data_IF_037658517108
#
_entry.id   IF_037658517108
#
_cell.length_a   1.000
_cell.length_b   1.000
_cell.length_c   1.000
_cell.angle_alpha   90.00
_cell.angle_beta   90.00
_cell.angle_gamma   90.00
#
_symmetry.space_group_name_H-M   'P 1'
#
loop_
_entity.id
_entity.type
_entity.pdbx_description
1 polymer ?
#
# COMPACT_ATOMS: atom_id res chain seq x y z
N UNK A 1 -21.07 -19.42 18.76
CA UNK A 1 -20.71 -17.79 18.60
C UNK A 1 -19.89 -17.43 19.36
N UNK A 2 -19.72 -18.54 20.87
CA UNK A 2 -18.16 -18.07 21.98
C UNK A 2 -17.24 -18.75 20.66
N UNK A 3 -17.50 -20.06 19.78
CA UNK A 3 -15.73 -19.83 19.25
C UNK A 3 -15.45 -20.02 18.68
N UNK A 4 -16.23 -18.54 17.64
CA UNK A 4 -15.51 -17.78 16.68
C UNK A 4 -14.52 -16.80 17.40
N UNK A 5 -15.20 -16.08 18.86
CA UNK A 5 -14.38 -15.42 19.43
C UNK A 5 -13.33 -15.52 19.76
N UNK A 6 -13.05 -16.33 20.57
CA UNK A 6 -11.76 -17.59 20.81
C UNK A 6 -10.86 -17.40 19.49
N UNK A 7 -11.51 -17.74 18.58
CA UNK A 7 -10.28 -17.57 17.64
C UNK A 7 -9.88 -16.23 16.71
N UNK A 8 -10.69 -15.18 16.96
CA UNK A 8 -10.57 -13.99 16.46
C UNK A 8 -9.57 -13.26 17.77
N UNK A 9 -9.63 -13.40 18.82
CA UNK A 9 -8.50 -13.25 19.69
C UNK A 9 -7.42 -13.75 20.05
N UNK A 10 -7.28 -15.07 19.31
CA UNK A 10 -6.21 -15.73 19.30
C UNK A 10 -5.30 -15.01 17.71
N UNK A 11 -5.99 -14.36 16.97
CA UNK A 11 -5.71 -13.70 15.49
C UNK A 11 -4.88 -12.24 16.38
N UNK A 12 -5.76 -12.00 17.14
CA UNK A 12 -4.98 -10.16 17.56
C UNK A 12 -3.92 -10.94 18.62
N UNK A 13 -4.15 -11.77 19.69
CA UNK A 13 -2.62 -11.98 20.24
C UNK A 13 -1.45 -12.21 19.35
N UNK A 14 -1.51 -12.30 18.38
CA UNK A 14 -0.19 -12.99 17.38
C UNK A 14 0.33 -11.06 17.14
N UNK A 15 -0.56 -9.93 17.64
CA UNK A 15 0.27 -8.87 17.19
C UNK A 15 1.41 -8.35 18.07
N UNK A 16 2.07 -9.53 18.76
CA UNK A 16 3.79 -9.46 19.53
C UNK A 16 4.42 -9.30 18.79
N UNK A 17 4.30 -9.53 17.20
CA UNK A 17 5.38 -9.23 15.89
C UNK A 17 5.69 -8.27 15.26
N UNK A 18 4.55 -7.74 15.73
CA UNK A 18 4.33 -6.46 14.74
C UNK A 18 5.61 -5.50 15.51
N UNK A 19 6.73 -5.09 14.72
CA UNK A 19 7.11 -4.16 15.36
C UNK A 19 7.10 -2.88 14.69
N UNK A 20 7.16 -1.37 15.39
CA UNK A 20 6.46 -0.02 14.45
C UNK A 20 7.79 0.71 14.58
N UNK A 21 7.75 1.52 13.11
CA UNK A 21 8.58 2.14 13.00
C UNK A 21 8.32 3.44 12.37
N UNK A 22 8.56 4.66 13.35
CA UNK A 22 8.57 6.24 13.09
C UNK A 22 9.62 6.91 12.23
N UNK A 23 9.33 7.50 10.96
CA UNK A 23 10.48 8.24 10.22
C UNK A 23 9.72 9.72 10.01
N UNK A 24 10.66 10.76 10.85
CA UNK A 24 10.35 11.91 11.16
C UNK A 24 11.43 12.37 9.97
N UNK A 25 11.16 13.39 9.28
CA UNK A 25 11.94 14.09 8.27
C UNK A 25 12.21 15.49 8.45
N UNK A 26 13.13 16.08 7.96
CA UNK A 26 13.34 17.28 8.75
C UNK A 26 13.78 18.17 7.27
N UNK A 27 13.16 19.01 7.35
CA UNK A 27 13.54 20.64 6.30
C UNK A 27 14.50 21.80 6.84
N UNK A 28 15.53 21.94 6.65
CA UNK A 28 16.75 23.37 7.52
C UNK A 28 16.01 22.95 9.27
N UNK A 29 16.62 21.79 9.80
CA UNK A 29 16.13 21.69 11.08
C UNK A 29 14.71 21.50 11.91
N UNK A 30 13.52 21.67 10.92
CA UNK A 30 12.30 22.20 11.03
C UNK A 30 11.60 20.68 10.48
N UNK A 31 11.05 19.97 11.97
CA UNK A 31 10.16 18.76 11.58
C UNK A 31 8.87 18.96 10.63
N UNK A 32 9.11 18.74 9.31
CA UNK A 32 8.22 18.64 7.98
C UNK A 32 7.16 17.47 7.75
N UNK A 33 7.75 16.29 8.37
CA UNK A 33 6.38 15.00 7.44
C UNK A 33 7.21 14.13 8.81
N UNK A 34 5.95 13.27 9.04
CA UNK A 34 6.56 12.26 9.53
C UNK A 34 5.62 10.69 8.94
N UNK A 35 6.22 9.52 8.85
CA UNK A 35 5.36 8.10 8.44
C UNK A 35 5.67 7.21 10.12
N UNK A 36 4.47 6.47 9.38
CA UNK A 36 4.42 5.46 10.53
C UNK A 36 4.70 4.24 9.57
N UNK A 37 5.38 2.80 10.07
CA UNK A 37 5.55 1.98 9.11
C UNK A 37 5.67 0.45 10.01
N UNK A 38 4.50 -0.21 9.73
CA UNK A 38 4.33 -1.61 10.43
C UNK A 38 5.37 -2.79 9.93
N UNK A 39 6.26 -3.26 10.55
CA UNK A 39 7.42 -4.36 10.03
C UNK A 39 6.54 -5.50 10.63
N UNK A 40 6.46 -6.46 9.70
CA UNK A 40 5.89 -8.10 10.46
C UNK A 40 6.53 -9.10 9.64
N UNK A 41 6.29 -9.88 9.97
CA UNK A 41 7.36 -11.62 9.97
C UNK A 41 8.62 -11.05 9.76
N UNK A 42 9.42 -9.57 10.26
CA UNK A 42 10.64 -9.94 9.71
C UNK A 42 10.94 -10.00 8.49
N UNK A 43 10.09 -9.67 7.37
CA UNK A 43 10.34 -9.23 6.18
C UNK A 43 9.35 -8.36 5.02
N UNK A 44 8.38 -8.09 5.69
CA UNK A 44 7.41 -7.31 5.20
C UNK A 44 7.15 -5.58 6.05
N UNK A 45 7.02 -4.95 5.17
CA UNK A 45 6.91 -3.47 5.67
C UNK A 45 5.79 -3.24 4.97
N UNK A 46 4.72 -2.74 5.53
CA UNK A 46 3.17 -1.79 5.13
C UNK A 46 3.71 0.01 5.90
N UNK A 47 3.52 0.55 4.58
CA UNK A 47 3.18 2.14 5.30
C UNK A 47 1.83 2.01 5.81
N UNK A 48 2.17 2.59 7.02
CA UNK A 48 1.05 3.32 7.99
C UNK A 48 0.31 4.36 7.60
N UNK A 49 0.45 5.61 8.59
CA UNK A 49 -0.39 6.96 8.85
C UNK A 49 1.34 7.68 8.13
N UNK A 50 0.82 8.69 7.02
CA UNK A 50 1.44 9.69 6.90
C UNK A 50 0.88 11.53 6.78
N UNK A 51 1.47 11.99 7.28
CA UNK A 51 1.12 13.37 7.55
C UNK A 51 2.33 14.29 7.76
N UNK A 52 2.02 15.52 6.79
CA UNK A 52 2.86 16.40 6.78
C UNK A 52 2.87 17.94 6.35
N UNK A 53 3.50 18.87 6.66
CA UNK A 53 3.43 20.39 6.75
C UNK A 53 3.08 20.59 5.37
N UNK A 54 1.73 20.98 5.32
CA UNK A 54 0.80 21.44 3.68
C UNK A 54 1.73 23.22 3.54
N UNK A 55 2.78 23.86 4.33
CA UNK A 55 3.47 25.26 3.66
C UNK A 55 3.97 24.72 3.29
N UNK A 56 4.55 23.75 2.92
CA UNK A 56 6.06 23.31 1.83
C UNK A 56 5.69 22.63 0.95
N UNK A 57 4.48 23.13 -0.01
CA UNK A 57 3.79 21.66 -1.18
C UNK A 57 4.29 21.58 -2.09
N UNK A 58 5.77 22.43 -2.48
CA UNK A 58 6.70 22.00 -3.55
C UNK A 58 7.79 20.96 -3.31
N UNK A 59 7.86 20.48 -1.92
CA UNK A 59 9.14 19.89 -1.84
C UNK A 59 8.98 18.48 -1.74
N UNK A 60 7.95 18.22 -2.57
CA UNK A 60 7.76 16.77 -2.51
C UNK A 60 7.70 15.54 -1.85
N UNK A 61 7.38 15.70 -0.27
CA UNK A 61 7.96 15.23 0.43
C UNK A 61 7.06 13.78 0.69
N UNK A 62 5.81 13.28 -0.03
CA UNK A 62 5.58 11.97 0.25
C UNK A 62 5.93 11.13 -1.08
N UNK A 63 7.07 11.60 -2.15
CA UNK A 63 7.78 10.81 -2.96
C UNK A 63 8.81 10.78 -2.23
N UNK A 64 9.87 11.70 -1.90
CA UNK A 64 10.83 11.26 -1.21
C UNK A 64 10.86 10.51 0.05
N UNK A 65 9.72 10.52 1.23
CA UNK A 65 9.68 9.70 2.03
C UNK A 65 9.19 8.24 1.33
N UNK A 66 8.37 7.85 0.61
CA UNK A 66 8.55 6.26 0.25
C UNK A 66 10.11 6.00 -0.96
N UNK A 67 10.28 6.71 -1.43
CA UNK A 67 11.87 6.40 -1.84
C UNK A 67 12.49 6.00 -0.62
N UNK A 68 12.65 6.86 0.24
CA UNK A 68 13.38 6.98 1.65
C UNK A 68 13.11 5.49 2.11
N UNK A 69 11.38 5.23 2.28
CA UNK A 69 11.28 4.12 2.64
C UNK A 69 11.88 2.75 2.02
N UNK A 70 11.33 2.98 1.03
CA UNK A 70 11.86 1.52 -0.20
C UNK A 70 13.21 1.23 -0.04
N UNK A 71 14.47 2.46 -0.14
CA UNK A 71 15.72 2.16 0.28
C UNK A 71 16.41 1.55 1.60
N UNK A 72 15.72 2.31 2.57
CA UNK A 72 15.69 1.73 4.07
C UNK A 72 14.94 0.16 4.32
N UNK A 73 13.95 0.10 3.30
CA UNK A 73 13.80 -1.47 3.37
C UNK A 73 14.57 -2.57 2.82
N UNK A 74 15.13 -1.65 1.64
CA UNK A 74 16.17 -3.13 0.85
C UNK A 74 17.28 -3.03 1.77
N UNK A 75 17.72 -2.22 2.02
CA UNK A 75 19.20 -2.17 3.20
C UNK A 75 19.04 -3.17 4.29
N UNK A 76 17.39 -3.07 4.88
CA UNK A 76 17.24 -3.91 5.60
C UNK A 76 16.99 -5.30 5.65
N UNK A 77 16.73 -5.76 4.04
CA UNK A 77 16.46 -6.84 3.50
C UNK A 77 15.27 -7.88 3.67
N UNK A 78 14.07 -6.45 3.86
CA UNK A 78 12.74 -7.09 3.78
C UNK A 78 12.58 -7.27 2.24
N UNK A 79 11.72 -8.21 2.04
CA UNK A 79 11.09 -8.77 0.66
C UNK A 79 10.05 -7.82 0.31
N UNK A 80 9.39 -7.36 1.09
CA UNK A 80 8.41 -6.57 0.18
C UNK A 80 7.59 -5.22 0.71
N UNK A 81 7.50 -3.90 0.36
CA UNK A 81 7.11 -2.98 1.00
C UNK A 81 5.90 -2.21 0.30
N UNK A 82 4.83 -2.38 1.16
CA UNK A 82 3.66 -2.19 0.81
C UNK A 82 2.76 -0.95 0.74
N UNK A 83 2.24 -0.20 -0.34
CA UNK A 83 2.29 0.76 -0.63
C UNK A 83 0.43 1.04 -0.19
N UNK A 84 0.09 -0.20 0.85
CA UNK A 84 -1.21 0.57 1.04
C UNK A 84 -2.13 0.21 -0.08
N UNK A 85 -3.33 -0.26 0.01
CA UNK A 85 -4.49 -0.20 -0.95
C UNK A 85 -4.82 0.89 -1.36
N UNK A 86 -5.24 0.53 -2.80
CA UNK A 86 -5.85 1.47 -3.81
C UNK A 86 -5.56 1.53 -5.38
N UNK A 87 -6.74 1.16 -5.76
CA UNK A 87 -7.08 1.01 -7.34
C UNK A 87 -8.13 2.15 -7.99
N UNK A 88 -8.03 2.95 -7.34
CA UNK A 88 -8.75 4.62 -7.37
C UNK A 88 -8.09 5.43 -8.59
N UNK A 89 -8.02 6.33 -9.39
CA UNK A 89 -7.05 6.98 -9.96
C UNK A 89 -5.95 7.92 -9.38
N UNK A 90 -6.46 8.30 -8.57
CA UNK A 90 -5.22 8.83 -7.45
C UNK A 90 -4.36 8.03 -6.98
N UNK A 91 -4.60 6.38 -7.13
CA UNK A 91 -3.53 5.58 -6.65
C UNK A 91 -2.38 5.22 -7.94
N UNK A 92 -2.37 5.88 -9.14
CA UNK A 92 -1.80 5.34 -10.60
C UNK A 92 -0.69 6.00 -9.80
N UNK A 93 -0.27 6.79 -9.00
CA UNK A 93 1.22 7.31 -9.02
C UNK A 93 2.03 6.02 -8.47
N UNK A 94 1.66 5.45 -7.36
CA UNK A 94 2.13 3.76 -7.33
C UNK A 94 3.32 3.08 -8.10
N UNK A 95 2.42 3.02 -9.40
CA UNK A 95 3.14 2.62 -10.20
C UNK A 95 4.29 2.72 -11.06
N UNK A 96 4.78 4.26 -10.06
CA UNK A 96 5.61 4.69 -11.05
C UNK A 96 7.44 4.00 -10.17
N UNK A 97 7.52 3.91 -9.53
CA UNK A 97 8.14 3.28 -8.54
C UNK A 97 8.62 1.88 -9.36
N UNK A 98 9.71 1.55 -9.03
CA UNK A 98 10.64 0.07 -9.84
C UNK A 98 10.19 -0.94 -8.57
N UNK A 99 9.75 -1.92 -9.51
CA UNK A 99 9.60 -3.33 -8.80
C UNK A 99 8.03 -3.62 -8.39
N UNK A 100 7.90 -2.34 -8.88
CA UNK A 100 6.38 -2.40 -8.54
C UNK A 100 5.28 -3.35 -8.74
N UNK A 101 4.87 -4.08 -8.13
CA UNK A 101 3.68 -5.17 -8.50
C UNK A 101 2.31 -5.19 -7.71
N UNK A 102 1.38 -5.36 -8.08
CA UNK A 102 -0.32 -5.24 -7.84
C UNK A 102 -0.34 -6.51 -7.41
N UNK A 103 -1.89 -6.58 -6.62
CA UNK A 103 -2.35 -7.66 -6.42
C UNK A 103 -3.91 -7.78 -7.41
N UNK A 104 -3.88 -8.91 -8.30
CA UNK A 104 -5.01 -8.89 -9.10
C UNK A 104 -5.84 -10.02 -8.29
N UNK A 105 -5.75 -9.92 -6.94
CA UNK A 105 -6.80 -11.38 -6.69
C UNK A 105 -6.75 -12.57 -6.76
N UNK A 106 -5.60 -12.72 -7.53
CA UNK A 106 -4.98 -14.34 -7.49
C UNK A 106 -3.17 -14.33 -7.28
N UNK A 107 -2.78 -13.78 -7.95
CA UNK A 107 -1.56 -13.34 -7.80
C UNK A 107 -0.77 -12.06 -7.48
N UNK A 108 0.72 -11.82 -7.65
CA UNK A 108 1.11 -10.64 -7.84
C UNK A 108 1.66 -10.21 -9.32
N UNK A 109 1.13 -9.62 -9.70
CA UNK A 109 1.95 -8.65 -11.37
C UNK A 109 2.11 -7.42 -11.29
N UNK A 110 3.35 -7.39 -12.10
CA UNK A 110 4.43 -6.32 -12.57
C UNK A 110 4.00 -5.33 -13.62
N UNK A 111 2.70 -5.73 -14.17
CA UNK A 111 2.03 -4.88 -15.28
C UNK A 111 1.27 -3.77 -14.81
N UNK A 112 1.82 -2.85 -14.78
CA UNK A 112 2.18 -1.32 -15.10
C UNK A 112 0.48 -0.77 -15.68
N UNK A 113 0.45 -1.04 -16.72
CA UNK A 113 0.04 -0.79 -17.57
C UNK A 113 -1.94 -0.99 -17.63
N UNK A 114 -1.81 -2.42 -17.12
CA UNK A 114 -3.58 -2.92 -17.00
C UNK A 114 -3.49 -2.22 -14.95
N UNK A 115 -2.72 -1.83 -14.26
CA UNK A 115 -3.01 -1.53 -13.21
C UNK A 115 -3.30 -0.07 -13.37
N UNK A 116 -2.90 0.45 -14.37
CA UNK A 116 -2.98 2.11 -14.73
C UNK A 116 -4.68 1.87 -15.08
N UNK A 117 -4.73 1.11 -16.41
CA UNK A 117 -6.16 0.60 -16.77
C UNK A 117 -7.59 0.56 -15.91
N UNK A 118 -6.69 -0.68 -14.41
CA UNK A 118 -7.54 -0.81 -13.61
C UNK A 118 -8.22 0.58 -12.74
N UNK A 119 -7.30 1.48 -12.59
CA UNK A 119 -7.45 2.38 -11.80
C UNK A 119 -8.16 3.17 -12.39
N UNK A 120 -8.22 3.61 -13.25
CA UNK A 120 -9.18 4.30 -14.21
C UNK A 120 -10.80 3.96 -14.54
N UNK A 121 -10.88 2.69 -14.49
CA UNK A 121 -11.76 1.99 -14.48
C UNK A 121 -12.35 1.58 -13.34
N UNK A 122 -11.68 1.68 -11.80
CA UNK A 122 -12.57 1.62 -10.67
C UNK A 122 -13.00 3.05 -10.30
N UNK A 123 -12.65 4.32 -11.04
CA UNK A 123 -13.10 6.10 -10.69
C UNK A 123 -14.60 5.61 -11.09
N UNK A 124 -14.61 5.03 -12.32
CA UNK A 124 -16.23 4.57 -13.09
C UNK A 124 -17.57 3.52 -12.59
N UNK A 125 -16.89 3.09 -11.56
CA UNK A 125 -17.40 2.09 -11.10
C UNK A 125 -18.06 2.77 -9.16
N UNK A 126 -19.62 2.76 -9.65
CA UNK A 126 -20.38 3.63 -8.40
C UNK A 126 -20.66 3.28 -7.79
N UNK A 127 -21.85 1.31 -8.04
CA UNK A 127 -22.78 0.45 -8.01
C UNK A 127 -22.22 -0.92 -7.47
N UNK A 128 -22.94 -1.81 -6.84
CA UNK A 128 -22.68 -2.99 -6.56
C UNK A 128 -22.68 -4.16 -8.00
N UNK A 129 -23.96 -3.24 -8.82
CA UNK A 129 -24.13 -4.14 -10.40
C UNK A 129 -22.51 -3.97 -11.02
N UNK A 130 -22.22 -2.76 -11.32
CA UNK A 130 -21.02 -2.15 -11.46
C UNK A 130 -19.87 -2.77 -11.60
N UNK A 131 -19.44 -3.17 -10.02
CA UNK A 131 -18.38 -3.95 -9.16
C UNK A 131 -18.82 -5.27 -9.84
N UNK A 132 -19.95 -5.97 -9.83
CA UNK A 132 -19.63 -7.39 -9.99
C UNK A 132 -19.88 -7.73 -11.64
N UNK A 133 -19.92 -6.81 -12.63
CA UNK A 133 -20.02 -6.81 -13.73
C UNK A 133 -18.68 -6.70 -14.30
N UNK A 134 -17.90 -6.04 -13.68
CA UNK A 134 -16.03 -5.34 -14.09
C UNK A 134 -15.27 -6.87 -13.38
N UNK A 135 -16.12 -7.24 -12.12
CA UNK A 135 -15.50 -8.41 -11.79
C UNK A 135 -15.27 -9.72 -12.97
N UNK A 136 -16.37 -9.93 -13.03
CA UNK A 136 -16.80 -11.08 -14.01
C UNK A 136 -16.07 -10.91 -15.38
N UNK A 137 -15.82 -9.63 -15.70
CA UNK A 137 -14.90 -9.52 -17.12
C UNK A 137 -13.74 -9.57 -16.50
N UNK A 138 -13.06 -9.52 -15.36
CA UNK A 138 -11.48 -9.43 -15.48
C UNK A 138 -11.11 -10.60 -15.21
N UNK A 139 -12.34 -11.45 -14.08
CA UNK A 139 -11.66 -12.83 -14.33
C UNK A 139 -12.01 -13.81 -15.61
N UNK A 140 -12.91 -13.35 -16.75
CA UNK A 140 -13.01 -14.02 -17.65
C UNK A 140 -11.60 -13.26 -18.79
N UNK A 141 -11.05 -12.84 -18.67
CA UNK A 141 -9.98 -12.32 -19.33
C UNK A 141 -8.74 -12.96 -18.77
N UNK A 142 -8.58 -13.27 -17.26
CA UNK A 142 -7.08 -13.77 -16.77
C UNK A 142 -7.49 -15.27 -16.71
N UNK A 143 -8.46 -15.63 -16.64
CA UNK A 143 -8.57 -17.18 -16.48
C UNK A 143 -9.10 -17.69 -17.80
N UNK A 144 -9.19 -17.42 -18.82
CA UNK A 144 -9.64 -17.65 -20.38
C UNK A 144 -7.80 -17.82 -21.12
#
# INVERSE_FOLDING_TARGET
HEKDYEKESEIFEKEDYIDWKYFIYFYEDKPIAFTELKVFDNSHVLTGQFAWDYAEPKLGIGTYATLYEIDWSIKNKYNKYYLSYGYEETSIYKSKYDGFEFWNGNSWIDNKSLYKELCKQDTNIKTLSQLNKYQRRYFKINNG
#
